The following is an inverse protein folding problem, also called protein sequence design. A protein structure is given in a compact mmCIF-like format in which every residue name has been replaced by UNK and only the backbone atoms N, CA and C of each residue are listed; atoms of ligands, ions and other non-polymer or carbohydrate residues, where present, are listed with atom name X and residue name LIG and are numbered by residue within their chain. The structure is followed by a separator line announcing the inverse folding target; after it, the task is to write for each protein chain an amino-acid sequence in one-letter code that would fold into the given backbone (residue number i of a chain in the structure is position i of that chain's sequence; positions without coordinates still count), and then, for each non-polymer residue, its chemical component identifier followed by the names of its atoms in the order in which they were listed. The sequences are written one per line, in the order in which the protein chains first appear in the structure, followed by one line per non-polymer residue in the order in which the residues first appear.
data_IF_043818612037
#
_entry.id   IF_043818612037
#
_cell.length_a   1.000
_cell.length_b   1.000
_cell.length_c   1.000
_cell.angle_alpha   90.00
_cell.angle_beta   90.00
_cell.angle_gamma   90.00
#
_symmetry.space_group_name_H-M   'P 1'
#
loop_
_entity.id
_entity.type
_entity.pdbx_description
1 polymer ?
#
# COMPACT_ATOMS: atom_id res chain seq x y z
N UNK A 1 1.02 4.46 20.07
CA UNK A 1 0.32 4.24 18.58
C UNK A 1 -0.86 4.83 18.22
N UNK A 2 -1.84 4.79 18.77
CA UNK A 2 -3.62 5.07 18.80
C UNK A 2 -3.22 6.62 18.71
N UNK A 3 -3.26 7.48 19.50
CA UNK A 3 -3.47 8.57 19.82
C UNK A 3 -2.21 9.42 18.35
N UNK A 4 -1.20 8.45 18.07
CA UNK A 4 -0.26 9.10 16.68
C UNK A 4 -0.95 9.38 15.58
N UNK A 5 -2.34 8.35 15.70
CA UNK A 5 -3.17 8.01 14.46
C UNK A 5 -3.84 9.53 14.50
N UNK A 6 -4.46 9.86 15.62
CA UNK A 6 -4.98 11.43 15.82
C UNK A 6 -4.28 11.88 15.39
N UNK A 7 -3.56 12.13 15.78
CA UNK A 7 -2.33 13.19 15.63
C UNK A 7 -2.14 13.42 13.95
N UNK A 8 -1.59 12.43 13.71
CA UNK A 8 -1.11 12.50 12.24
C UNK A 8 -2.15 13.07 11.14
N UNK A 9 -3.55 12.41 11.44
CA UNK A 9 -4.85 12.65 10.52
C UNK A 9 -5.16 13.92 11.22
N UNK A 10 -5.00 14.60 12.15
CA UNK A 10 -5.48 15.95 12.76
C UNK A 10 -4.22 16.82 11.48
N UNK A 11 -2.98 16.49 11.79
CA UNK A 11 -1.72 17.35 11.01
C UNK A 11 -1.93 17.50 9.95
N UNK A 12 -2.55 15.99 8.82
CA UNK A 12 -2.84 16.10 7.56
C UNK A 12 -4.20 16.83 7.02
N UNK A 13 -5.21 17.04 7.84
CA UNK A 13 -5.66 18.10 7.60
C UNK A 13 -5.75 19.45 7.67
N UNK A 14 -4.52 19.73 8.44
CA UNK A 14 -3.91 21.13 8.57
C UNK A 14 -3.20 21.36 7.55
N UNK A 15 -2.57 20.51 6.65
CA UNK A 15 -2.26 21.27 5.52
C UNK A 15 -2.94 21.35 4.47
N UNK A 16 -2.90 22.48 4.09
CA UNK A 16 -3.43 22.93 2.45
C UNK A 16 -3.03 22.43 2.09
N UNK A 17 -3.07 21.15 1.04
CA UNK A 17 -2.79 20.86 0.00
C UNK A 17 -3.19 22.02 -1.55
N UNK A 18 -1.73 22.14 -2.30
CA UNK A 18 -2.32 22.84 -3.09
C UNK A 18 -3.03 21.82 -4.40
N UNK A 19 -4.31 22.61 -4.66
CA UNK A 19 -5.01 21.28 -5.60
C UNK A 19 -3.76 20.91 -7.24
N UNK A 20 -3.28 19.62 -6.56
CA UNK A 20 -2.97 19.10 -8.00
C UNK A 20 -3.10 19.24 -8.88
N UNK A 21 -2.34 19.62 -9.99
CA UNK A 21 -3.04 20.13 -11.60
C UNK A 21 -4.21 20.14 -11.89
N UNK A 22 -4.94 20.34 -12.88
CA UNK A 22 -6.36 19.92 -12.75
C UNK A 22 -6.16 18.95 -13.68
N UNK A 23 -7.07 17.75 -12.94
CA UNK A 23 -7.37 16.40 -14.40
C UNK A 23 -7.27 16.68 -15.56
N UNK A 24 -6.20 16.03 -16.00
CA UNK A 24 -6.45 15.61 -17.78
C UNK A 24 -7.26 14.05 -17.71
N UNK A 25 -7.99 14.33 -17.23
CA UNK A 25 -9.48 13.66 -17.52
C UNK A 25 -9.84 13.62 -19.05
N UNK A 26 -9.65 12.30 -19.83
CA UNK A 26 -10.34 12.59 -20.58
C UNK A 26 -11.82 12.41 -20.83
N UNK A 27 -12.59 13.07 -19.36
CA UNK A 27 -13.41 12.96 -19.17
C UNK A 27 -14.29 14.34 -18.53
N UNK A 28 -14.52 14.98 -19.68
CA UNK A 28 -15.41 15.74 -19.69
C UNK A 28 -16.78 15.56 -19.85
N UNK A 29 -17.55 14.27 -19.66
CA UNK A 29 -18.51 13.41 -18.64
C UNK A 29 -19.07 13.83 -17.54
N UNK A 30 -17.96 13.96 -16.87
CA UNK A 30 -18.25 13.26 -14.92
C UNK A 30 -17.70 14.92 -14.58
N UNK A 31 -17.26 15.80 -14.77
CA UNK A 31 -17.19 17.30 -14.15
C UNK A 31 -17.81 18.02 -14.00
N UNK A 32 -19.55 17.56 -14.91
CA UNK A 32 -20.48 18.75 -14.44
C UNK A 32 -21.37 17.93 -14.18
N UNK A 33 -21.06 16.82 -13.16
CA UNK A 33 -22.36 16.65 -12.33
C UNK A 33 -21.72 16.87 -11.10
N UNK A 34 -23.29 16.42 -10.40
CA UNK A 34 -22.92 17.57 -8.96
C UNK A 34 -22.34 16.61 -7.71
N UNK A 35 -21.80 17.38 -6.78
CA UNK A 35 -20.79 16.57 -5.93
C UNK A 35 -21.54 14.90 -5.32
N UNK A 36 -22.58 15.37 -5.09
CA UNK A 36 -23.54 13.51 -4.87
C UNK A 36 -23.23 12.79 -5.77
N UNK A 37 -22.80 12.87 -6.98
CA UNK A 37 -22.60 11.99 -8.10
C UNK A 37 -21.60 11.13 -7.91
N UNK A 38 -19.93 12.60 -7.85
CA UNK A 38 -19.22 12.00 -7.45
C UNK A 38 -18.93 11.09 -6.12
N UNK A 39 -19.33 11.50 -5.42
CA UNK A 39 -19.35 10.62 -4.13
C UNK A 39 -19.93 9.53 -4.04
N UNK A 40 -20.73 9.23 -4.68
CA UNK A 40 -21.42 7.87 -5.57
C UNK A 40 -20.53 7.13 -5.85
N UNK A 41 -19.62 7.56 -7.35
CA UNK A 41 -18.76 7.05 -7.74
C UNK A 41 -17.71 6.52 -6.80
N UNK A 42 -17.25 7.59 -5.96
CA UNK A 42 -15.83 7.26 -5.07
C UNK A 42 -16.50 6.22 -3.99
N UNK A 43 -17.89 6.29 -3.52
CA UNK A 43 -18.08 4.59 -2.99
C UNK A 43 -18.00 3.56 -3.57
N UNK A 44 -19.05 3.52 -4.93
CA UNK A 44 -19.45 2.59 -5.67
C UNK A 44 -17.74 2.05 -5.87
N UNK A 45 -16.66 3.08 -6.31
CA UNK A 45 -15.02 1.96 -6.66
C UNK A 45 -14.74 1.84 -5.70
N UNK A 46 -14.87 2.51 -4.34
CA UNK A 46 -14.04 1.82 -3.22
C UNK A 46 -14.73 0.65 -2.72
N UNK A 47 -15.65 -0.10 -2.97
CA UNK A 47 -16.72 -1.27 -2.92
C UNK A 47 -15.66 -2.31 -3.86
N UNK A 48 -15.91 -1.65 -5.08
CA UNK A 48 -15.45 -2.73 -6.31
C UNK A 48 -14.79 -3.57 -5.99
N UNK A 49 -13.73 -1.96 -5.54
CA UNK A 49 -11.79 -2.27 -5.14
C UNK A 49 -11.69 -3.45 -4.58
N UNK A 50 -12.61 -3.26 -2.87
CA UNK A 50 -11.98 -3.98 -2.28
C UNK A 50 -12.74 -5.33 -2.06
N UNK A 51 -13.70 -5.78 -3.05
CA UNK A 51 -14.65 -6.73 -3.20
C UNK A 51 -14.09 -7.29 -4.00
N UNK A 52 -13.03 -6.78 -5.19
CA UNK A 52 -12.57 -7.56 -6.59
C UNK A 52 -11.09 -7.95 -5.81
N UNK A 53 -10.56 -7.43 -4.87
CA UNK A 53 -9.45 -7.53 -4.31
C UNK A 53 -9.68 -9.12 -2.92
N UNK A 54 -10.66 -9.09 -2.31
CA UNK A 54 -11.01 -10.20 -1.79
C UNK A 54 -11.70 -11.42 -2.51
N UNK A 55 -12.24 -11.61 -3.68
CA UNK A 55 -12.37 -12.50 -4.78
C UNK A 55 -11.33 -12.95 -5.46
N UNK A 56 -10.13 -12.12 -5.04
CA UNK A 56 -8.96 -12.67 -6.05
C UNK A 56 -8.57 -13.36 -4.54
N UNK A 57 -8.39 -12.44 -4.15
CA UNK A 57 -7.32 -13.57 -2.95
C UNK A 57 -8.39 -15.11 -2.05
N UNK A 58 -9.89 -14.92 -2.04
CA UNK A 58 -10.07 -16.14 -2.18
C UNK A 58 -10.49 -16.91 -3.13
N UNK A 59 -10.34 -16.53 -4.84
CA UNK A 59 -10.23 -17.41 -5.48
C UNK A 59 -9.07 -18.22 -5.54
N UNK A 60 -7.90 -17.41 -5.48
CA UNK A 60 -6.34 -17.73 -5.24
C UNK A 60 -5.64 -18.74 -3.97
N UNK A 61 -6.74 -18.65 -3.22
CA UNK A 61 -6.70 -19.11 -1.36
C UNK A 61 -7.02 -20.49 -2.16
N UNK A 62 -8.74 -20.45 -2.53
CA UNK A 62 -8.96 -22.07 -3.18
C UNK A 62 -8.27 -22.67 -4.46
N UNK A 63 -7.90 -22.53 -4.70
CA UNK A 63 -6.75 -22.92 -6.36
C UNK A 63 -5.19 -23.96 -5.52
N UNK A 64 -4.81 -22.28 -4.56
CA UNK A 64 -4.07 -23.42 -3.95
C UNK A 64 -3.56 -24.32 -2.76
N UNK A 65 -5.02 -24.79 -2.15
CA UNK A 65 -5.39 -25.43 -1.22
C UNK A 65 -6.05 -26.89 -2.55
N UNK A 66 -6.24 -26.72 -3.63
CA UNK A 66 -6.73 -27.71 -4.59
C UNK A 66 -5.48 -28.63 -5.11
N UNK A 67 -4.58 -27.57 -4.83
CA UNK A 67 -2.65 -28.12 -5.05
C UNK A 67 -2.00 -28.70 -3.89
N UNK A 68 -3.03 -28.45 -2.88
CA UNK A 68 -1.92 -29.10 -1.43
C UNK A 68 -1.21 -28.48 -1.68
N UNK A 69 -0.59 -26.82 -1.36
CA UNK A 69 0.03 -25.82 -0.78
C UNK A 69 -0.97 -25.88 0.76
N UNK A 70 0.17 -25.46 1.44
CA UNK A 70 -0.13 -25.62 2.67
C UNK A 70 -0.90 -24.12 3.09
N UNK A 71 -1.68 -24.11 4.14
CA UNK A 71 -2.00 -22.67 4.90
C UNK A 71 -1.16 -21.75 5.23
N UNK A 72 -0.23 -22.58 5.80
CA UNK A 72 1.35 -21.42 6.35
C UNK A 72 1.21 -20.99 5.33
N UNK A 73 1.86 -21.57 3.66
CA UNK A 73 2.17 -20.76 2.86
C UNK A 73 1.52 -19.92 2.07
N UNK A 74 -0.09 -20.58 1.94
CA UNK A 74 -0.94 -19.48 1.58
C UNK A 74 -1.23 -18.32 2.24
N UNK A 75 -1.02 -18.01 3.83
CA UNK A 75 -0.97 -17.34 4.86
C UNK A 75 0.31 -15.89 4.29
N UNK A 76 1.47 -16.62 4.54
CA UNK A 76 2.52 -15.83 4.01
C UNK A 76 2.53 -14.83 2.45
N UNK A 77 1.63 -15.40 1.42
CA UNK A 77 1.83 -15.47 0.56
C UNK A 77 0.64 -14.52 -0.67
N UNK A 78 -0.42 -15.45 -0.48
CA UNK A 78 -1.54 -15.22 -1.22
C UNK A 78 -2.35 -14.07 -0.32
N UNK A 79 -2.57 -14.09 0.97
CA UNK A 79 -3.39 -13.42 1.77
C UNK A 79 -1.93 -12.39 2.45
N UNK A 80 -1.28 -12.01 2.16
CA UNK A 80 -0.03 -11.21 2.78
C UNK A 80 -0.34 -10.15 1.32
N UNK A 81 -0.07 -10.56 0.11
CA UNK A 81 -0.27 -9.55 -0.95
C UNK A 81 -1.41 -9.22 -1.50
N UNK A 82 -2.45 -10.44 -0.62
CA UNK A 82 -3.77 -9.97 -1.22
C UNK A 82 -4.55 -8.80 -0.73
N UNK A 83 -3.94 -8.83 0.66
CA UNK A 83 -4.45 -7.46 2.06
C UNK A 83 -3.59 -6.07 0.86
N UNK A 84 -2.54 -6.21 0.47
CA UNK A 84 -2.49 -5.14 -0.38
C UNK A 84 -2.44 -4.62 -1.63
N UNK A 85 -3.36 -5.84 -2.43
CA UNK A 85 -3.97 -5.41 -3.59
C UNK A 85 -4.91 -4.13 -3.90
N UNK A 86 -5.87 -3.83 -3.11
CA UNK A 86 -6.56 -2.54 -3.22
C UNK A 86 -5.55 -1.13 -3.49
N UNK A 87 -4.24 -1.09 -2.56
CA UNK A 87 -3.36 0.09 -2.46
C UNK A 87 -2.81 -0.19 -3.31
N UNK A 88 -2.23 -1.36 -4.75
CA UNK A 88 -1.40 -1.26 -4.82
C UNK A 88 -1.65 -1.38 -6.06
N UNK A 89 -2.80 -1.81 -6.52
CA UNK A 89 -3.93 -1.09 -7.96
C UNK A 89 -4.40 0.63 -7.27
N UNK A 90 -4.55 0.86 -6.39
CA UNK A 90 -4.75 2.46 -6.21
C UNK A 90 -4.01 3.56 -6.41
N UNK A 91 -2.88 2.81 -6.45
CA UNK A 91 -1.01 3.86 -6.31
C UNK A 91 -0.84 3.63 -7.83
N UNK A 92 -1.07 2.49 -8.25
CA UNK A 92 -0.67 2.64 -9.49
C UNK A 92 -1.56 3.07 -10.61
N UNK A 93 -2.64 2.95 -10.79
CA UNK A 93 -3.84 3.92 -11.67
C UNK A 93 -3.73 5.05 -11.35
N UNK A 94 -2.95 5.84 -10.22
CA UNK A 94 -2.62 7.27 -9.66
C UNK A 94 -1.53 7.99 -10.43
N UNK A 95 -0.51 7.01 -10.63
CA UNK A 95 0.47 6.79 -10.89
C UNK A 95 0.39 7.09 -12.65
N UNK A 96 -0.51 6.05 -13.40
CA UNK A 96 -0.56 5.60 -14.69
C UNK A 96 -1.46 7.07 -15.40
N UNK A 97 -2.39 7.82 -14.70
CA UNK A 97 -2.56 8.99 -14.71
C UNK A 97 -1.61 9.93 -14.53
N UNK A 98 -0.95 9.75 -14.30
CA UNK A 98 -0.19 10.67 -14.38
C UNK A 98 0.36 12.45 -12.37
N UNK A 99 -0.75 10.93 -11.69
CA UNK A 99 -0.77 11.38 -10.37
C UNK A 99 0.53 10.95 -9.51
N UNK A 100 1.39 11.27 -9.58
CA UNK A 100 2.39 10.73 -9.14
C UNK A 100 2.61 11.25 -7.05
N UNK A 101 2.50 12.54 -7.15
CA UNK A 101 1.96 12.99 -5.50
C UNK A 101 0.81 12.03 -5.04
N UNK A 102 -0.39 11.80 -5.56
CA UNK A 102 -1.41 11.06 -5.25
C UNK A 102 -1.19 9.43 -4.94
N UNK A 103 -0.30 8.56 -5.26
CA UNK A 103 0.08 7.52 -5.35
C UNK A 103 1.28 7.49 -4.34
N UNK A 104 1.85 8.62 -4.03
CA UNK A 104 2.62 8.16 -2.70
C UNK A 104 2.03 8.93 -1.42
N UNK A 105 1.13 10.05 -1.97
CA UNK A 105 0.61 9.73 -0.67
C UNK A 105 -0.28 8.30 -0.15
N UNK A 106 -0.90 7.99 -0.91
CA UNK A 106 -1.30 6.40 -0.61
C UNK A 106 -0.42 5.15 -0.41
N UNK A 107 1.07 5.01 -0.69
CA UNK A 107 1.91 5.02 0.07
C UNK A 107 1.94 5.08 1.33
N UNK A 108 2.65 5.79 1.60
CA UNK A 108 2.70 6.48 2.97
C UNK A 108 1.89 6.19 3.88
N UNK A 109 0.91 6.90 3.24
CA UNK A 109 -0.40 7.30 4.28
C UNK A 109 -1.05 5.68 4.81
N UNK A 110 -0.83 4.70 3.47
CA UNK A 110 -1.59 3.64 4.12
C UNK A 110 -0.39 2.24 4.99
N UNK A 111 1.26 2.86 4.80
CA UNK A 111 2.08 2.63 6.20
C UNK A 111 2.02 2.96 7.47
N UNK A 112 2.06 4.23 7.04
CA UNK A 112 1.95 4.80 8.58
C UNK A 112 0.56 4.43 8.89
N UNK A 113 -0.45 4.65 8.62
CA UNK A 113 -1.65 3.61 8.89
C UNK A 113 -1.82 2.34 9.28
N UNK A 114 -1.26 1.49 8.63
CA UNK A 114 -1.10 0.16 9.16
C UNK A 114 -0.10 0.10 10.37
N UNK A 115 1.10 0.58 10.84
CA UNK A 115 1.78 1.02 12.32
C UNK A 115 0.85 1.71 13.02
N UNK A 116 0.40 2.65 13.18
CA UNK A 116 -0.30 3.44 14.38
C UNK A 116 -1.62 2.89 14.25
N UNK A 117 -2.22 2.25 13.57
CA UNK A 117 -3.87 1.75 13.66
C UNK A 117 -3.90 0.40 13.80
N UNK A 118 -3.48 -0.25 12.79
CA UNK A 118 -3.92 -1.83 12.52
C UNK A 118 -2.43 -2.31 14.02
N UNK A 119 -1.09 -2.29 14.05
CA UNK A 119 -0.45 -2.52 15.10
C UNK A 119 -0.64 -2.16 16.64
N UNK A 120 -0.93 -0.60 16.30
CA UNK A 120 -1.70 -0.15 17.80
C UNK A 120 -2.46 -0.84 18.19
N UNK A 121 -3.65 -1.15 17.37
CA UNK A 121 -5.22 -1.95 17.91
C UNK A 121 -4.60 -3.39 18.24
N UNK A 122 -3.65 -3.72 17.86
CA UNK A 122 -3.54 -5.47 17.56
C UNK A 122 -2.57 -5.72 19.04
N UNK A 123 -1.28 -4.44 19.23
CA UNK A 123 -0.87 -4.80 20.33
C UNK A 123 -1.51 -3.85 21.65
N UNK A 124 -2.57 -3.60 21.45
CA UNK A 124 -3.55 -3.22 22.84
C UNK A 124 -4.57 -3.97 23.03
N UNK A 125 -4.75 -4.96 22.09
CA UNK A 125 -5.86 -5.81 22.72
C UNK A 125 -5.24 -7.26 22.93
N UNK A 126 -3.77 -7.56 22.03
CA UNK A 126 -2.50 -8.85 22.82
C UNK A 126 -1.45 -8.17 22.62
N UNK A 127 -0.91 -8.36 24.20
CA UNK A 127 0.61 -8.20 23.69
C UNK A 127 1.28 -8.86 22.82
N UNK A 128 2.21 -7.84 21.88
CA UNK A 128 3.19 -8.98 20.96
C UNK A 128 4.38 -8.88 21.05
N UNK A 129 4.82 -10.47 20.94
CA UNK A 129 5.74 -10.82 21.22
C UNK A 129 6.67 -11.10 20.14
N UNK A 130 7.94 -9.86 20.20
CA UNK A 130 8.60 -9.54 18.91
C UNK A 130 10.08 -10.92 19.37
N UNK A 131 9.51 -11.64 18.28
CA UNK A 131 10.75 -12.38 17.97
C UNK A 131 11.85 -12.49 17.39
N UNK A 132 13.35 -12.79 17.01
CA UNK A 132 14.42 -12.41 16.60
C UNK A 132 14.56 -12.38 15.79
N UNK A 133 13.92 -13.51 14.78
CA UNK A 133 13.61 -13.68 13.61
C UNK A 133 12.83 -12.25 12.41
N UNK A 134 12.37 -11.28 13.34
CA UNK A 134 11.44 -10.13 12.52
C UNK A 134 12.52 -9.39 12.51
N UNK A 135 14.00 -8.88 12.64
CA UNK A 135 15.17 -8.09 13.26
C UNK A 135 15.40 -7.84 11.53
N UNK A 136 15.54 -8.92 10.79
CA UNK A 136 15.61 -8.42 9.19
C UNK A 136 14.99 -8.27 8.49
N UNK A 137 13.78 -8.38 8.81
CA UNK A 137 12.18 -7.93 7.46
C UNK A 137 12.70 -6.64 8.54
N UNK A 138 12.45 -6.05 9.40
CA UNK A 138 12.59 -4.56 9.97
C UNK A 138 13.73 -3.77 9.48
N UNK A 139 14.89 -3.80 9.57
CA UNK A 139 15.57 -3.52 9.02
C UNK A 139 16.22 -3.18 7.36
N UNK A 140 15.68 -4.49 6.70
CA UNK A 140 15.60 -4.23 5.10
C UNK A 140 14.40 -3.67 4.87
N UNK A 141 12.93 -3.66 5.56
CA UNK A 141 11.65 -2.43 4.91
C UNK A 141 12.39 -1.16 5.67
N UNK A 142 12.95 -0.92 7.00
CA UNK A 142 13.45 0.58 7.02
C UNK A 142 14.26 0.93 6.00
N UNK A 143 15.35 0.06 5.63
CA UNK A 143 16.43 0.46 4.82
C UNK A 143 15.95 1.01 3.40
N UNK A 144 14.76 0.14 2.66
CA UNK A 144 13.97 0.53 1.90
C UNK A 144 13.28 1.75 1.87
N UNK A 145 12.22 2.08 2.81
CA UNK A 145 11.63 3.39 3.04
C UNK A 145 13.48 4.37 3.18
N UNK A 146 14.05 4.25 3.94
CA UNK A 146 15.51 5.29 3.56
C UNK A 146 15.85 5.36 2.65
N UNK A 147 15.86 4.55 1.61
CA UNK A 147 16.54 4.41 0.03
C UNK A 147 15.44 5.25 -1.07
N UNK A 148 14.32 4.84 -0.41
CA UNK A 148 12.75 5.45 -1.52
C UNK A 148 12.99 6.94 -0.80
N UNK A 149 13.23 7.44 0.21
CA UNK A 149 13.04 9.26 0.67
C UNK A 149 14.58 9.88 0.45
N UNK A 150 15.65 9.07 0.30
CA UNK A 150 16.92 9.69 -1.00
C UNK A 150 16.44 9.81 -2.08
N UNK A 151 16.20 8.65 -2.75
CA UNK A 151 15.69 8.67 -4.27
C UNK A 151 14.59 9.98 -4.71
N UNK A 152 13.85 10.05 -3.78
CA UNK A 152 12.75 11.52 -3.98
C UNK A 152 13.59 12.72 -3.77
N UNK A 153 14.63 12.50 -2.76
CA UNK A 153 15.09 13.59 -2.59
C UNK A 153 16.12 14.09 -2.98
N UNK A 154 16.90 13.53 -3.82
CA UNK A 154 17.63 14.08 -4.94
C UNK A 154 17.67 13.99 -6.40
N UNK A 155 16.40 13.79 -6.93
CA UNK A 155 16.01 13.96 -8.34
C UNK A 155 14.60 14.89 -8.49
N UNK A 156 14.11 15.14 -7.10
CA UNK A 156 12.69 15.75 -6.93
C UNK A 156 11.21 14.99 -7.64
N UNK A 157 11.52 14.12 -8.46
CA UNK A 157 10.39 13.20 -9.24
C UNK A 157 11.28 11.80 -9.09
N UNK A 158 10.01 10.75 -8.90
CA UNK A 158 10.49 9.73 -8.82
C UNK A 158 10.47 9.15 -10.43
N UNK A 159 11.80 8.70 -11.04
CA UNK A 159 11.67 8.09 -12.37
C UNK A 159 11.51 6.33 -12.35
N UNK A 160 11.23 5.74 -13.49
CA UNK A 160 11.12 4.62 -14.05
C UNK A 160 12.40 3.76 -13.22
N UNK A 161 13.40 4.35 -13.18
CA UNK A 161 14.66 3.83 -12.67
C UNK A 161 15.03 3.52 -11.12
N UNK A 162 13.85 4.47 -10.29
CA UNK A 162 14.14 4.44 -9.22
C UNK A 162 12.88 3.36 -8.76
N UNK A 163 11.95 3.46 -9.62
CA UNK A 163 10.67 2.14 -9.16
C UNK A 163 11.70 0.95 -9.59
N UNK A 164 12.58 0.78 -10.82
CA UNK A 164 13.45 -0.68 -10.50
C UNK A 164 14.02 -0.96 -9.51
N UNK A 165 14.76 0.08 -9.83
CA UNK A 165 15.98 -0.36 -8.47
C UNK A 165 15.40 -0.53 -6.89
N UNK A 166 14.09 0.14 -6.77
CA UNK A 166 12.67 -0.64 -5.39
C UNK A 166 12.68 -1.75 -5.53
N UNK A 167 11.92 -2.36 -6.91
CA UNK A 167 10.92 -3.67 -7.23
C UNK A 167 12.43 -4.58 -6.76
N UNK A 168 13.70 -4.40 -7.73
CA UNK A 168 14.48 -5.34 -7.99
C UNK A 168 15.15 -5.85 -6.18
N UNK A 169 15.37 -4.35 -5.85
CA UNK A 169 15.70 -4.96 -3.80
C UNK A 169 14.59 -5.42 -3.07
N UNK A 170 13.74 -5.23 -3.85
CA UNK A 170 12.28 -6.02 -2.95
C UNK A 170 11.76 -7.83 -3.76
N UNK A 171 12.56 -7.30 -4.58
CA UNK A 171 11.92 -9.28 -5.07
C UNK A 171 13.11 -9.85 -4.82
N UNK A 172 14.76 -9.34 -4.68
CA UNK A 172 15.76 -10.48 -4.51
C UNK A 172 16.03 -10.69 -2.82
N UNK A 173 15.04 -9.36 -1.90
CA UNK A 173 15.31 -9.87 -0.57
C UNK A 173 13.66 -10.91 -0.41
N UNK A 174 13.04 -11.14 -0.91
CA UNK A 174 11.51 -12.44 -1.37
C UNK A 174 12.33 -13.28 -1.84
N UNK A 175 13.31 -13.36 -2.78
CA UNK A 175 13.71 -14.63 -3.34
C UNK A 175 14.89 -15.06 -2.56
N UNK A 176 16.09 -14.21 -1.26
CA UNK A 176 16.54 -14.87 -0.09
C UNK A 176 16.01 -15.09 0.49
N UNK A 177 14.78 -14.89 1.37
CA UNK A 177 14.00 -15.21 2.30
C UNK A 177 13.26 -16.82 2.10
N UNK A 178 12.99 -16.94 0.60
CA UNK A 178 12.62 -18.19 0.26
C UNK A 178 13.58 -19.64 -0.05
N UNK A 179 14.78 -18.75 -0.10
CA UNK A 179 15.56 -19.82 -0.51
C UNK A 179 16.13 -20.16 0.95
N UNK A 180 15.92 -19.70 1.84
CA UNK A 180 16.75 -20.20 3.41
C UNK A 180 17.56 -19.63 3.65
N UNK A 181 18.37 -18.35 2.57
CA UNK A 181 19.38 -18.06 2.82
C UNK A 181 19.76 -16.56 4.05
N UNK A 182 18.33 -16.33 4.06
CA UNK A 182 17.64 -15.20 5.48
C UNK A 182 16.43 -15.35 6.05
#
# INVERSE_FOLDING_TARGET
LLAGVVLYTWRAFRVKEEPSSALDTGGGYFLNKGIAYQFLLIVAGLILLVAGAKAMVEGGVNIARAFGISEWFIGISIIAVGTSLPEIISSLMSAFRGHGEMALGNVFGSNIFNILMVLGATATAKPLKVLEVIHPDLLFTTGLTCLLLVLIRLEHNLSKRDGVILLTAYVGYIASKATGIM
#
